data_IF_886120428414
#
_entry.id   IF_886120428414
#
_cell.length_a   1.000
_cell.length_b   1.000
_cell.length_c   1.000
_cell.angle_alpha   90.00
_cell.angle_beta   90.00
_cell.angle_gamma   90.00
#
_symmetry.space_group_name_H-M   'P 1'
#
loop_
_entity.id
_entity.type
_entity.pdbx_description
1 polymer ?
#
# COMPACT_ATOMS: atom_id res chain seq x y z
N UNK A 1 18.94 11.98 -37.17
CA UNK A 1 18.49 11.72 -36.07
C UNK A 1 17.16 11.79 -35.52
N UNK A 2 16.10 10.27 -35.32
CA UNK A 2 15.27 10.50 -34.43
C UNK A 2 14.78 11.48 -33.91
N UNK A 3 13.64 12.56 -33.65
CA UNK A 3 13.21 12.88 -32.27
C UNK A 3 13.13 12.05 -31.67
N UNK A 4 13.50 12.29 -30.31
CA UNK A 4 13.09 11.52 -28.82
C UNK A 4 11.49 12.28 -29.02
N UNK A 5 10.22 11.92 -28.80
CA UNK A 5 9.16 12.30 -28.74
C UNK A 5 8.88 12.17 -27.26
N UNK A 6 8.61 13.49 -26.92
CA UNK A 6 8.84 13.04 -25.13
C UNK A 6 7.75 12.07 -24.86
N UNK A 7 8.11 11.31 -24.05
CA UNK A 7 7.69 10.17 -23.31
C UNK A 7 6.35 10.48 -22.54
N UNK A 8 5.21 10.61 -23.37
CA UNK A 8 3.89 11.50 -22.44
C UNK A 8 3.72 10.30 -21.09
N UNK A 9 3.82 10.99 -20.13
CA UNK A 9 3.81 10.67 -18.52
C UNK A 9 2.25 10.11 -18.14
N UNK A 10 2.32 8.82 -18.07
CA UNK A 10 0.97 8.41 -17.82
C UNK A 10 0.51 9.03 -17.06
N UNK A 11 -1.12 9.19 -16.83
CA UNK A 11 -1.97 9.80 -16.11
C UNK A 11 -1.10 9.58 -14.83
N UNK A 12 -1.05 8.66 -14.01
CA UNK A 12 -0.47 8.02 -12.96
C UNK A 12 1.06 8.94 -12.86
N UNK A 13 1.64 9.18 -13.91
CA UNK A 13 3.25 9.51 -13.70
C UNK A 13 2.58 11.24 -13.28
N UNK A 14 1.94 11.61 -13.93
CA UNK A 14 1.35 13.29 -13.63
C UNK A 14 0.67 13.38 -12.39
N UNK A 15 0.30 12.47 -11.59
CA UNK A 15 -0.40 12.79 -10.45
C UNK A 15 0.97 12.00 -9.20
N UNK A 16 2.00 11.61 -9.99
CA UNK A 16 2.66 11.27 -8.97
C UNK A 16 3.20 12.66 -8.74
N UNK A 17 4.05 13.48 -9.72
CA UNK A 17 4.34 14.85 -9.61
C UNK A 17 3.84 15.68 -9.10
N UNK A 18 2.64 15.97 -8.90
CA UNK A 18 1.54 16.91 -8.52
C UNK A 18 1.47 16.81 -6.98
N UNK A 19 1.31 15.53 -6.80
CA UNK A 19 1.66 15.00 -5.41
C UNK A 19 2.41 15.25 -4.97
N UNK A 20 4.20 14.90 -5.55
CA UNK A 20 5.14 15.11 -4.92
C UNK A 20 5.93 16.78 -4.40
N UNK A 21 4.89 17.60 -5.70
CA UNK A 21 5.15 19.10 -5.55
C UNK A 21 4.13 19.45 -4.20
N UNK A 22 2.79 19.12 -4.12
CA UNK A 22 2.30 19.32 -3.13
C UNK A 22 2.85 18.99 -1.75
N UNK A 23 3.42 17.96 -1.73
CA UNK A 23 4.01 17.45 -0.61
C UNK A 23 4.63 18.45 -0.32
N UNK A 24 6.36 18.55 -0.77
CA UNK A 24 7.51 19.94 -1.05
C UNK A 24 6.32 21.04 -1.18
N UNK A 25 6.15 21.53 -1.76
CA UNK A 25 5.84 23.29 -1.62
C UNK A 25 4.74 23.60 -0.47
N UNK A 26 3.68 22.74 -0.23
CA UNK A 26 2.51 23.05 0.25
C UNK A 26 2.46 22.62 1.69
N UNK A 27 3.47 21.41 2.32
CA UNK A 27 2.82 20.57 3.31
C UNK A 27 4.42 20.74 4.04
N UNK A 28 5.05 20.66 3.48
CA UNK A 28 6.47 20.54 4.09
C UNK A 28 7.13 21.98 4.77
N UNK A 29 7.56 21.68 5.90
CA UNK A 29 7.72 22.94 7.31
C UNK A 29 6.47 23.64 7.17
N UNK A 30 5.20 23.68 6.54
CA UNK A 30 4.33 24.87 6.47
C UNK A 30 2.98 23.76 7.26
N UNK A 31 2.75 22.65 7.26
CA UNK A 31 1.38 21.60 8.18
C UNK A 31 1.78 21.05 7.76
N UNK A 32 1.02 20.44 8.93
CA UNK A 32 0.49 18.57 8.62
C UNK A 32 -0.59 17.89 8.42
N UNK A 33 -0.50 17.13 7.61
CA UNK A 33 -2.10 16.35 7.23
C UNK A 33 -2.00 15.35 8.19
N UNK A 34 -3.51 15.40 8.21
CA UNK A 34 -4.38 13.94 9.10
C UNK A 34 -4.20 12.84 8.26
N UNK A 35 -3.90 11.91 8.77
CA UNK A 35 -4.41 10.63 8.11
C UNK A 35 -5.00 9.16 9.29
N UNK A 36 -5.65 8.47 8.49
CA UNK A 36 -6.23 7.36 8.94
C UNK A 36 -6.06 6.20 8.20
N UNK A 37 -5.85 5.19 9.21
CA UNK A 37 -5.92 4.03 8.73
C UNK A 37 -6.60 3.50 8.87
N UNK A 38 -7.11 2.77 7.47
CA UNK A 38 -8.59 1.88 7.25
C UNK A 38 -8.14 0.30 8.13
N UNK A 39 -9.53 -0.12 8.29
CA UNK A 39 -9.27 -1.88 8.88
C UNK A 39 -9.20 -2.73 7.82
N UNK A 40 -8.64 -3.41 7.91
CA UNK A 40 -8.40 -4.76 6.90
C UNK A 40 -8.90 -5.92 6.88
N UNK A 41 -9.71 -6.29 8.16
CA UNK A 41 -10.58 -7.05 8.47
C UNK A 41 -12.44 -6.84 8.65
N UNK A 42 -12.57 -5.93 8.74
CA UNK A 42 -14.21 -5.54 8.54
C UNK A 42 -14.28 -4.69 7.75
N UNK A 43 -15.16 -4.84 6.95
CA UNK A 43 -15.56 -3.89 5.63
C UNK A 43 -17.08 -3.40 6.18
N UNK A 44 -17.43 -3.71 7.80
CA UNK A 44 -18.69 -2.56 8.35
C UNK A 44 -17.94 -1.21 8.65
N UNK A 45 -16.95 -1.27 8.65
CA UNK A 45 -16.33 0.06 10.04
C UNK A 45 -15.15 0.93 8.86
N UNK A 46 -16.17 1.60 8.06
CA UNK A 46 -15.58 2.68 7.91
C UNK A 46 -14.80 4.35 8.59
N UNK A 47 -13.21 3.76 8.72
CA UNK A 47 -12.49 4.43 9.57
C UNK A 47 -12.36 6.08 9.28
N UNK A 48 -12.51 6.46 7.97
CA UNK A 48 -12.37 7.90 7.54
C UNK A 48 -13.50 8.41 8.03
N UNK A 49 -15.16 7.55 7.82
CA UNK A 49 -16.52 8.15 8.74
C UNK A 49 -16.35 8.45 9.26
N UNK A 50 -15.90 7.58 10.48
CA UNK A 50 -15.75 7.82 12.36
C UNK A 50 -14.95 8.68 12.11
N UNK A 51 -13.96 9.35 11.60
CA UNK A 51 -12.99 10.54 11.90
C UNK A 51 -14.45 11.63 12.24
N UNK A 52 -14.66 11.22 10.85
CA UNK A 52 -15.22 12.51 9.89
C UNK A 52 -17.06 13.02 10.92
N UNK A 53 -17.70 11.69 11.48
CA UNK A 53 -18.69 11.51 12.02
C UNK A 53 -18.35 12.15 13.79
N UNK A 54 -16.96 12.43 14.20
CA UNK A 54 -16.21 13.06 15.53
C UNK A 54 -16.11 14.34 15.30
N UNK A 55 -15.56 14.54 13.87
CA UNK A 55 -14.60 15.88 13.87
C UNK A 55 -15.56 17.21 12.66
N UNK A 56 -16.27 16.38 12.01
CA UNK A 56 -16.90 17.59 10.96
C UNK A 56 -16.20 17.40 9.64
N UNK A 57 -15.10 16.45 9.81
CA UNK A 57 -13.96 16.57 8.55
C UNK A 57 -12.99 15.43 8.90
N UNK A 58 -13.19 15.12 7.15
CA UNK A 58 -12.34 13.82 6.58
C UNK A 58 -10.61 14.39 6.72
N UNK A 59 -9.91 13.14 7.12
CA UNK A 59 -8.16 13.06 7.05
C UNK A 59 -8.00 13.27 5.59
N UNK A 60 -6.69 13.72 5.83
CA UNK A 60 -6.02 14.39 4.28
C UNK A 60 -5.87 13.14 3.68
N UNK A 61 -5.06 11.40 4.32
CA UNK A 61 -4.60 10.63 3.57
C UNK A 61 -5.57 9.34 4.64
N UNK A 62 -5.69 8.20 3.88
CA UNK A 62 -6.39 7.25 3.94
C UNK A 62 -4.79 6.19 3.77
N UNK A 63 -4.79 5.33 4.44
CA UNK A 63 -3.91 4.13 4.72
C UNK A 63 -4.44 2.77 4.36
N UNK A 64 -4.05 1.80 4.00
CA UNK A 64 -4.02 0.77 3.81
C UNK A 64 -3.17 0.00 3.77
N UNK A 65 -3.53 -1.27 3.95
CA UNK A 65 -2.78 -2.83 4.30
C UNK A 65 -2.62 -3.76 2.76
N UNK A 66 -1.88 -3.90 2.45
CA UNK A 66 -1.83 -5.47 1.25
C UNK A 66 -1.65 -6.73 2.01
N UNK A 67 -1.92 -6.77 3.73
CA UNK A 67 -1.80 -8.19 4.65
C UNK A 67 -2.30 -8.98 4.02
N UNK A 68 -3.66 -9.21 3.48
CA UNK A 68 -4.83 -10.10 3.44
C UNK A 68 -4.75 -10.05 1.95
N UNK A 69 -3.93 -9.87 1.06
CA UNK A 69 -3.73 -10.55 -0.36
C UNK A 69 -3.17 -11.72 -0.08
N UNK A 70 -4.19 -12.49 -1.36
CA UNK A 70 -3.73 -13.96 -1.32
C UNK A 70 -4.02 -14.81 -0.78
N UNK A 71 -4.96 -14.31 0.71
CA UNK A 71 -5.20 -14.99 1.28
C UNK A 71 -6.12 -16.19 1.59
N UNK A 72 -6.82 -17.61 1.12
CA UNK A 72 -6.93 -18.25 0.73
C UNK A 72 -8.60 -18.36 1.96
N UNK A 73 -9.91 -17.89 1.34
CA UNK A 73 -11.14 -18.02 1.92
C UNK A 73 -11.51 -16.84 2.48
N UNK A 74 -10.17 -15.48 2.19
CA UNK A 74 -10.49 -13.73 2.67
C UNK A 74 -11.43 -13.69 1.18
N UNK A 75 -13.04 -13.25 1.85
CA UNK A 75 -13.83 -12.05 0.98
C UNK A 75 -14.12 -10.95 1.60
N UNK A 76 -12.97 -10.43 2.18
CA UNK A 76 -13.05 -8.82 3.18
C UNK A 76 -12.89 -7.91 1.56
N UNK A 77 -12.82 -6.54 2.62
CA UNK A 77 -13.26 -5.71 1.95
C UNK A 77 -11.71 -5.54 0.31
N UNK A 78 -12.04 -5.10 -0.50
CA UNK A 78 -11.14 -4.53 -1.76
C UNK A 78 -10.10 -3.10 -1.39
N UNK A 79 -8.89 -2.99 -0.53
CA UNK A 79 -8.86 -1.96 -0.11
C UNK A 79 -8.30 -1.36 -1.41
N UNK A 80 -7.80 -1.96 -2.43
CA UNK A 80 -7.62 -1.32 -3.70
C UNK A 80 -8.38 -0.79 -4.34
N UNK A 81 -9.47 -0.93 -4.64
CA UNK A 81 -11.25 -0.15 -5.13
C UNK A 81 -11.50 0.36 -4.04
N UNK A 82 -10.96 0.92 -3.02
CA UNK A 82 -11.42 1.47 -1.54
C UNK A 82 -10.40 2.95 -2.06
N UNK A 83 -9.10 2.34 -2.23
CA UNK A 83 -8.22 3.40 -2.21
C UNK A 83 -8.41 4.52 -3.34
N UNK A 84 -9.00 3.51 -4.59
CA UNK A 84 -9.27 4.04 -6.17
C UNK A 84 -10.33 5.31 -5.60
N UNK A 85 -11.23 4.91 -5.27
CA UNK A 85 -12.73 5.32 -4.85
C UNK A 85 -12.13 6.61 -3.99
N UNK A 86 -11.64 6.54 -2.95
CA UNK A 86 -10.35 7.53 -2.18
C UNK A 86 -10.06 8.72 -2.97
N UNK A 87 -9.05 8.31 -3.46
CA UNK A 87 -8.21 9.15 -4.66
C UNK A 87 -9.55 10.08 -5.34
N UNK A 88 -10.07 9.11 -6.14
CA UNK A 88 -10.95 10.19 -7.17
C UNK A 88 -11.67 10.96 -6.38
N UNK A 89 -12.29 10.98 -5.61
CA UNK A 89 -13.40 11.66 -4.88
C UNK A 89 -13.40 12.14 -2.84
N UNK A 90 -12.29 11.04 -2.22
CA UNK A 90 -12.42 11.38 -0.94
C UNK A 90 -13.63 11.95 -0.52
N UNK A 91 -14.55 10.79 -0.68
CA UNK A 91 -16.11 10.85 0.13
C UNK A 91 -16.64 12.05 -0.61
N UNK A 92 -17.03 12.44 -1.71
CA UNK A 92 -17.29 13.37 -1.88
C UNK A 92 -17.25 14.82 -1.86
N UNK A 93 -15.85 14.66 -1.59
CA UNK A 93 -15.67 16.51 -1.27
C UNK A 93 -15.22 17.35 -2.70
N UNK A 94 -15.54 16.20 -3.60
CA UNK A 94 -14.68 16.85 -5.03
C UNK A 94 -13.41 17.25 -4.84
N UNK A 95 -12.35 16.43 -4.09
CA UNK A 95 -10.78 16.73 -4.08
C UNK A 95 -10.55 15.26 -4.29
N UNK A 96 -9.37 14.71 -4.55
CA UNK A 96 -8.37 14.04 -4.66
C UNK A 96 -7.81 13.85 -2.96
N UNK A 97 -7.83 12.28 -2.32
CA UNK A 97 -7.64 11.81 -0.73
C UNK A 97 -6.11 11.22 -0.82
N UNK A 98 -5.41 11.48 -0.74
CA UNK A 98 -4.09 11.06 -0.11
C UNK A 98 -4.06 9.80 -0.19
N UNK A 99 -3.20 9.29 -0.93
CA UNK A 99 -3.42 7.10 -0.39
C UNK A 99 -1.93 7.08 -0.08
N UNK A 100 -2.21 6.21 1.21
CA UNK A 100 -0.49 5.10 1.79
C UNK A 100 -0.79 3.86 1.30
N UNK A 101 -0.15 2.56 1.73
CA UNK A 101 -0.09 1.57 1.23
C UNK A 101 0.83 1.62 2.23
N UNK A 102 0.82 0.08 3.38
CA UNK A 102 1.66 -0.85 3.63
C UNK A 102 1.43 -1.95 3.14
N UNK A 103 2.66 -3.25 3.66
CA UNK A 103 2.91 -4.53 3.87
C UNK A 103 3.00 -5.19 4.92
N UNK A 104 1.75 -5.55 5.81
CA UNK A 104 2.45 -7.02 6.59
C UNK A 104 2.53 -8.00 6.25
N UNK A 105 3.79 -8.38 5.56
CA UNK A 105 4.13 -9.37 5.06
C UNK A 105 4.26 -10.63 5.54
N UNK A 106 3.19 -11.68 5.30
CA UNK A 106 3.00 -13.15 6.02
C UNK A 106 4.61 -13.94 5.54
N UNK A 107 4.57 -15.01 6.00
CA UNK A 107 5.66 -15.97 5.87
C UNK A 107 5.43 -16.85 4.10
N UNK A 108 5.85 -16.35 2.92
CA UNK A 108 5.80 -16.82 1.87
C UNK A 108 5.11 -18.21 1.42
N UNK A 109 3.85 -18.02 0.94
CA UNK A 109 3.74 -19.54 0.55
C UNK A 109 2.77 -20.00 1.48
N UNK A 110 2.78 -19.12 2.64
CA UNK A 110 1.48 -19.60 3.69
C UNK A 110 -0.02 -18.98 3.57
N UNK A 111 -0.86 -19.93 3.71
CA UNK A 111 -2.51 -19.13 2.85
C UNK A 111 -3.05 -18.17 4.89
N UNK A 112 -2.36 -17.97 5.37
CA UNK A 112 -2.83 -17.70 7.11
C UNK A 112 -1.98 -17.89 7.80
N UNK A 113 -2.43 -17.10 9.40
CA UNK A 113 -1.16 -17.12 10.06
C UNK A 113 -1.36 -16.02 10.99
N UNK A 114 -0.97 -15.99 12.16
CA UNK A 114 -0.98 -14.60 13.35
C UNK A 114 0.56 -14.02 13.13
N UNK A 115 0.20 -12.95 13.27
CA UNK A 115 2.03 -11.73 13.21
C UNK A 115 2.76 -12.11 14.50
N UNK A 116 1.48 -11.94 15.59
CA UNK A 116 1.88 -12.06 16.99
C UNK A 116 2.98 -13.46 17.43
N UNK A 117 2.53 -14.53 17.28
CA UNK A 117 2.65 -15.75 17.48
C UNK A 117 3.37 -16.87 16.57
N UNK A 118 3.21 -16.44 15.42
CA UNK A 118 4.12 -17.33 14.49
C UNK A 118 5.42 -17.13 14.20
N UNK A 119 6.03 -18.33 14.79
CA UNK A 119 7.24 -18.44 14.57
C UNK A 119 7.39 -18.88 13.04
N UNK A 120 8.60 -18.28 12.40
CA UNK A 120 9.03 -18.95 11.15
C UNK A 120 10.51 -19.10 10.75
N UNK A 121 10.64 -20.40 10.46
CA UNK A 121 11.82 -20.98 9.96
C UNK A 121 12.15 -20.50 8.59
N UNK A 122 11.30 -19.31 7.81
CA UNK A 122 11.45 -19.11 6.38
C UNK A 122 12.98 -17.76 6.49
N UNK A 123 13.70 -18.29 5.36
CA UNK A 123 15.00 -17.40 4.79
C UNK A 123 14.85 -17.06 3.87
N UNK A 124 15.20 -15.69 3.53
CA UNK A 124 15.56 -15.33 2.34
C UNK A 124 16.79 -15.62 1.43
N UNK A 125 16.44 -16.37 0.59
CA UNK A 125 17.94 -17.05 -0.12
C UNK A 125 18.46 -16.39 -0.43
N UNK A 126 19.63 -16.26 -0.18
CA UNK A 126 20.19 -15.62 -0.87
C UNK A 126 21.78 -16.23 -1.25
N UNK A 127 22.82 -15.64 -2.05
CA UNK A 127 24.16 -15.92 -2.64
C UNK A 127 24.94 -15.13 -2.87
N UNK A 128 25.97 -15.45 -2.43
CA UNK A 128 27.27 -14.47 -3.00
C UNK A 128 26.64 -12.79 -2.59
N UNK A 129 25.72 -12.27 -1.95
CA UNK A 129 25.20 -11.14 -1.75
C UNK A 129 23.83 -10.87 -2.25
N UNK A 130 23.42 -11.50 -3.61
CA UNK A 130 22.03 -11.24 -4.45
C UNK A 130 21.27 -12.76 -4.15
N UNK A 131 19.88 -12.05 -4.71
CA UNK A 131 18.92 -13.38 -4.23
C UNK A 131 18.98 -14.79 -5.08
N UNK A 132 18.92 -15.83 -4.48
CA UNK A 132 18.73 -16.74 -5.08
C UNK A 132 17.80 -17.61 -5.58
N UNK A 133 17.72 -17.13 -7.18
CA UNK A 133 16.61 -17.31 -8.21
C UNK A 133 16.15 -18.99 -8.01
N UNK A 134 17.29 -19.44 -8.03
CA UNK A 134 17.52 -20.75 -7.80
C UNK A 134 16.84 -22.03 -6.66
N UNK A 135 16.72 -21.04 -5.34
CA UNK A 135 16.00 -22.02 -4.44
C UNK A 135 14.88 -21.78 -4.57
N UNK A 136 13.99 -22.81 -3.74
CA UNK A 136 12.83 -23.11 -3.33
C UNK A 136 12.12 -22.16 -2.85
N UNK A 137 12.74 -21.39 -2.29
CA UNK A 137 11.76 -20.30 -1.68
C UNK A 137 12.02 -18.69 -2.27
N UNK A 138 12.45 -18.70 -3.55
CA UNK A 138 12.06 -17.80 -4.50
C UNK A 138 10.91 -17.65 -5.06
N UNK A 139 10.81 -19.04 -5.33
CA UNK A 139 9.29 -19.39 -6.13
C UNK A 139 8.31 -18.55 -5.28
N UNK A 140 7.94 -18.97 -3.62
CA UNK A 140 7.19 -18.56 -2.82
C UNK A 140 7.37 -17.26 -2.99
N UNK A 141 8.53 -16.25 -2.61
CA UNK A 141 8.50 -15.17 -2.09
C UNK A 141 7.87 -14.19 -3.71
N UNK A 142 8.38 -14.28 -4.88
CA UNK A 142 7.80 -14.10 -6.22
C UNK A 142 6.47 -14.23 -6.29
N UNK A 143 6.16 -15.18 -5.92
CA UNK A 143 4.43 -15.29 -6.47
C UNK A 143 3.58 -14.11 -5.35
N UNK A 144 4.23 -13.98 -3.74
CA UNK A 144 3.48 -12.78 -3.24
C UNK A 144 3.86 -11.31 -3.79
N UNK A 145 5.18 -11.05 -4.18
CA UNK A 145 5.34 -10.00 -4.84
C UNK A 145 4.69 -9.78 -5.97
N UNK A 146 4.69 -10.92 -6.56
CA UNK A 146 3.74 -10.52 -8.27
C UNK A 146 2.20 -10.31 -7.58
N UNK A 147 1.64 -10.79 -6.46
CA UNK A 147 0.05 -9.86 -6.18
C UNK A 147 0.22 -8.97 -5.51
N UNK A 148 0.95 -8.36 -5.11
CA UNK A 148 1.21 -6.72 -4.78
C UNK A 148 1.79 -5.77 -5.71
N UNK A 149 2.11 -6.39 -6.71
CA UNK A 149 2.32 -5.67 -8.17
C UNK A 149 1.37 -5.75 -8.78
N UNK A 150 0.44 -6.61 -9.08
CA UNK A 150 -1.03 -6.38 -9.90
C UNK A 150 -1.96 -5.65 -8.97
N UNK A 151 -2.31 -5.50 -7.88
CA UNK A 151 -2.59 -4.53 -7.33
C UNK A 151 -2.07 -3.14 -6.99
N UNK A 152 -0.82 -2.99 -7.16
CA UNK A 152 -0.33 -1.68 -7.55
C UNK A 152 -0.53 -1.32 -9.27
N UNK A 153 -0.45 -2.14 -9.74
CA UNK A 153 -0.66 -1.56 -10.79
C UNK A 153 -2.27 -1.31 -11.45
N UNK A 154 -3.54 -2.17 -10.30
CA UNK A 154 -4.45 -1.34 -11.15
C UNK A 154 -4.50 -0.05 -10.46
N UNK A 155 -3.92 0.45 -9.38
CA UNK A 155 -3.46 1.56 -8.78
C UNK A 155 -2.87 2.61 -9.50
N UNK A 156 -1.99 2.02 -10.29
CA UNK A 156 -1.64 2.95 -11.06
C UNK A 156 -2.34 3.30 -12.53
N UNK A 157 -2.97 2.01 -12.89
CA UNK A 157 -4.20 2.28 -14.13
C UNK A 157 -4.95 3.48 -14.26
N UNK A 158 -5.72 3.19 -12.51
CA UNK A 158 -6.28 4.35 -12.02
C UNK A 158 -6.07 5.50 -11.50
N UNK A 159 -4.86 6.03 -11.84
CA UNK A 159 -3.66 7.60 -12.33
C UNK A 159 -4.22 7.12 -10.31
N UNK A 160 -3.59 6.67 -9.46
CA UNK A 160 -3.64 6.57 -8.17
C UNK A 160 -2.00 6.93 -7.90
N UNK A 161 -1.20 8.25 -7.44
CA UNK A 161 -0.22 7.91 -6.96
C UNK A 161 -0.52 7.43 -5.49
N UNK A 162 0.52 6.67 -4.79
CA UNK A 162 0.63 5.60 -3.74
C UNK A 162 1.98 6.06 -2.85
N UNK A 163 2.00 6.58 -2.16
CA UNK A 163 3.04 6.78 -0.79
C UNK A 163 3.29 5.40 -0.18
N UNK A 164 4.37 4.74 -0.69
CA UNK A 164 4.23 2.82 -0.33
C UNK A 164 5.10 3.37 0.59
N UNK A 165 4.74 1.90 2.07
CA UNK A 165 5.35 1.72 2.41
C UNK A 165 6.10 0.32 2.99
N UNK A 166 6.35 -0.23 2.21
CA UNK A 166 6.68 -2.18 2.08
C UNK A 166 7.32 -2.69 3.44
N UNK A 167 6.98 -3.59 3.57
CA UNK A 167 7.46 -3.94 5.16
C UNK A 167 7.16 -3.42 5.90
N UNK A 168 6.03 -3.59 6.62
CA UNK A 168 5.49 -2.72 7.87
C UNK A 168 6.00 -3.36 9.01
N UNK A 169 6.67 -2.67 9.84
CA UNK A 169 7.33 -3.17 11.23
C UNK A 169 8.28 -4.64 11.07
N UNK A 170 9.35 -4.04 10.11
CA UNK A 170 10.18 -5.22 9.77
C UNK A 170 11.25 -5.01 10.45
N UNK A 171 11.36 -3.78 11.16
CA UNK A 171 12.52 -4.07 12.59
C UNK A 171 12.02 -4.08 13.47
N UNK A 172 10.75 -4.61 14.00
CA UNK A 172 9.61 -4.92 15.16
C UNK A 172 10.70 -5.01 16.35
N UNK A 173 10.23 -4.63 17.67
CA UNK A 173 10.96 -4.89 18.86
C UNK A 173 11.43 -6.08 18.81
N UNK A 174 12.91 -6.43 19.35
CA UNK A 174 13.46 -7.84 19.32
C UNK A 174 13.01 -8.31 21.00
N UNK A 175 11.62 -7.75 21.44
CA UNK A 175 11.71 -8.46 22.98
C UNK A 175 10.35 -9.47 22.01
N UNK A 176 9.81 -9.05 21.19
CA UNK A 176 9.04 -9.80 20.62
C UNK A 176 8.96 -10.66 19.14
N UNK A 177 10.25 -10.89 18.85
CA UNK A 177 10.74 -11.77 17.94
C UNK A 177 11.41 -13.15 18.82
#
# INVERSE_FOLDING_TARGET
MPNATACELSMAGKNKARLLNYLKSEVWEKKTLSGQMDLTWDDSIDMVKKVYSSTGKYPAISGYDFMNIGLSGWSGENQTEEAISWWNNAKNTGKHGIVTFCWHWREPGKSGGDFYSAKTNFTIPMKNGVLDTSHSNFSKIKADLDKVATELTKLKNAGVPVLWRPLHEAGGDPQYN
#
